data_IF_952995806217
#
_entry.id   IF_952995806217
#
_cell.length_a   1.000
_cell.length_b   1.000
_cell.length_c   1.000
_cell.angle_alpha   90.00
_cell.angle_beta   90.00
_cell.angle_gamma   90.00
#
_symmetry.space_group_name_H-M   'P 1'
#
loop_
_entity.id
_entity.type
_entity.pdbx_description
1 polymer ?
#
# COMPACT_ATOMS: atom_id res chain seq x y z
N UNK A 1 -23.61 17.48 -12.78
CA UNK A 1 -22.31 17.47 -12.71
C UNK A 1 -22.11 18.08 -11.30
N UNK A 2 -22.74 18.86 -10.94
CA UNK A 2 -22.35 19.73 -9.67
C UNK A 2 -22.61 18.99 -8.63
N UNK A 3 -23.52 17.67 -8.81
CA UNK A 3 -23.58 17.37 -7.51
C UNK A 3 -22.72 15.49 -7.51
N UNK A 4 -21.83 15.85 -8.45
CA UNK A 4 -21.21 14.43 -8.97
C UNK A 4 -19.37 14.70 -8.21
N UNK A 5 -19.74 16.44 -8.69
CA UNK A 5 -18.46 17.21 -8.10
C UNK A 5 -18.21 17.41 -7.00
N UNK A 6 -19.28 17.63 -6.11
CA UNK A 6 -19.74 17.61 -4.47
C UNK A 6 -19.76 15.96 -3.81
N UNK A 7 -19.83 15.19 -4.48
CA UNK A 7 -19.22 13.82 -3.89
C UNK A 7 -17.85 13.77 -4.12
N UNK A 8 -17.02 13.89 -4.94
CA UNK A 8 -15.34 13.91 -5.26
C UNK A 8 -14.97 14.78 -4.17
N UNK A 9 -15.40 15.78 -4.11
CA UNK A 9 -14.88 16.53 -2.98
C UNK A 9 -15.07 16.25 -1.54
N UNK A 10 -16.04 15.66 -1.58
CA UNK A 10 -16.01 14.82 -0.07
C UNK A 10 -14.79 13.73 0.02
N UNK A 11 -14.67 13.28 -0.87
CA UNK A 11 -13.65 12.12 -0.75
C UNK A 11 -12.13 12.26 -1.53
N UNK A 12 -11.91 13.39 -1.29
CA UNK A 12 -10.60 14.32 -2.34
C UNK A 12 -9.70 13.44 -1.35
N UNK A 13 -9.26 13.54 0.07
CA UNK A 13 -8.56 12.89 0.88
C UNK A 13 -8.28 11.76 0.88
N UNK A 14 -9.45 10.82 0.86
CA UNK A 14 -8.54 9.28 0.59
C UNK A 14 -8.15 9.34 -0.52
N UNK A 15 -8.82 9.29 -1.72
CA UNK A 15 -8.42 9.85 -2.98
C UNK A 15 -7.07 10.28 -3.65
N UNK A 16 -6.57 11.34 -3.14
CA UNK A 16 -5.54 11.84 -2.86
C UNK A 16 -4.57 11.00 -2.51
N UNK A 17 -4.55 10.47 -1.41
CA UNK A 17 -3.60 9.68 -0.46
C UNK A 17 -3.45 8.25 -1.20
N UNK A 18 -4.61 7.67 -1.75
CA UNK A 18 -4.46 6.08 -2.69
C UNK A 18 -3.41 6.71 -3.61
N UNK A 19 -3.75 8.02 -4.68
CA UNK A 19 -2.73 8.06 -5.83
C UNK A 19 -1.09 8.53 -5.35
N UNK A 20 -1.23 9.77 -4.50
CA UNK A 20 -0.01 9.76 -3.61
C UNK A 20 0.69 8.06 -3.86
N UNK A 21 0.48 7.41 -3.02
CA UNK A 21 0.62 6.40 -2.63
C UNK A 21 1.25 5.37 -4.25
N UNK A 22 -0.32 5.28 -5.00
CA UNK A 22 0.47 4.82 -5.99
C UNK A 22 1.25 4.81 -7.16
N UNK A 23 1.82 6.00 -7.26
CA UNK A 23 2.48 7.18 -7.52
C UNK A 23 4.22 6.84 -7.07
N UNK A 24 4.21 6.02 -6.00
CA UNK A 24 5.24 5.73 -5.28
C UNK A 24 6.26 5.48 -6.53
N UNK A 25 5.84 4.25 -7.38
CA UNK A 25 7.07 3.73 -8.64
C UNK A 25 7.20 4.98 -9.38
N UNK A 26 6.16 5.38 -9.80
CA UNK A 26 7.16 6.05 -11.11
C UNK A 26 7.48 7.41 -10.77
N UNK A 27 7.19 8.24 -9.23
CA UNK A 27 7.86 8.78 -8.66
C UNK A 27 9.69 8.59 -8.97
N UNK A 28 10.05 7.29 -7.69
CA UNK A 28 10.51 6.91 -8.21
C UNK A 28 11.83 6.55 -8.76
N UNK A 29 10.79 5.98 -10.11
CA UNK A 29 11.83 6.14 -11.50
C UNK A 29 12.55 7.38 -11.90
N UNK A 30 11.69 8.06 -11.79
CA UNK A 30 11.54 9.42 -12.32
C UNK A 30 12.73 10.62 -11.67
N UNK A 31 12.76 10.27 -10.51
CA UNK A 31 13.58 10.99 -9.28
C UNK A 31 15.07 10.13 -9.55
N UNK A 32 15.32 8.77 -9.75
CA UNK A 32 16.49 8.42 -10.20
C UNK A 32 17.17 8.59 -11.30
N UNK A 33 16.08 8.64 -12.13
CA UNK A 33 16.97 9.71 -13.43
C UNK A 33 17.29 10.62 -13.57
N UNK A 34 16.83 11.22 -12.72
CA UNK A 34 17.09 12.78 -12.42
C UNK A 34 18.37 13.02 -11.77
N UNK A 35 18.48 11.84 -10.72
CA UNK A 35 19.77 11.79 -10.07
C UNK A 35 20.92 11.06 -10.80
N UNK A 36 20.41 10.47 -11.62
CA UNK A 36 21.87 9.80 -12.54
C UNK A 36 22.28 10.57 -13.66
N UNK A 37 21.27 11.63 -14.34
CA UNK A 37 21.77 12.58 -15.16
C UNK A 37 22.55 13.67 -14.06
N UNK A 38 21.62 14.37 -12.89
CA UNK A 38 22.86 15.17 -12.89
C UNK A 38 23.67 14.51 -12.07
N UNK A 39 24.44 13.18 -11.63
CA UNK A 39 25.58 12.21 -10.98
C UNK A 39 26.02 12.15 -12.50
N UNK A 40 26.01 12.43 -13.91
CA UNK A 40 26.84 12.07 -14.98
C UNK A 40 28.12 12.73 -14.96
N UNK A 41 28.27 13.59 -14.26
CA UNK A 41 29.46 14.67 -14.42
C UNK A 41 30.79 14.00 -14.31
N UNK A 42 32.25 14.51 -14.73
CA UNK A 42 33.29 13.58 -14.19
C UNK A 42 33.69 14.36 -12.69
N UNK A 43 33.05 14.81 -12.21
CA UNK A 43 33.26 15.99 -10.74
C UNK A 43 32.74 14.91 -9.40
N UNK A 44 33.04 14.47 -8.63
CA UNK A 44 32.86 13.61 -7.48
C UNK A 44 31.64 14.58 -6.70
N UNK A 45 31.71 16.14 -6.83
CA UNK A 45 30.50 17.27 -6.48
C UNK A 45 29.18 16.80 -7.74
N UNK A 46 29.36 16.08 -8.35
CA UNK A 46 27.88 15.81 -9.13
C UNK A 46 27.67 14.57 -8.66
N UNK A 47 27.82 13.82 -8.62
CA UNK A 47 27.40 12.51 -8.08
C UNK A 47 26.55 12.82 -6.46
N UNK A 48 27.60 13.75 -5.79
CA UNK A 48 26.80 13.58 -4.46
C UNK A 48 25.65 14.72 -4.43
N UNK A 49 25.34 15.57 -5.71
CA UNK A 49 24.15 16.21 -5.98
C UNK A 49 23.19 15.36 -6.96
N UNK A 50 23.52 14.23 -7.51
CA UNK A 50 22.72 13.27 -7.68
C UNK A 50 21.51 12.79 -6.86
N UNK A 51 22.58 12.40 -5.73
CA UNK A 51 22.24 11.42 -4.24
C UNK A 51 21.21 12.34 -3.55
N UNK A 52 21.66 13.62 -3.59
CA UNK A 52 20.82 14.61 -2.75
C UNK A 52 19.51 15.15 -3.19
N UNK A 53 19.44 15.20 -4.41
CA UNK A 53 18.67 15.34 -5.47
C UNK A 53 17.50 14.23 -5.08
N UNK A 54 17.72 12.73 -4.61
CA UNK A 54 17.07 11.60 -4.98
C UNK A 54 16.47 11.38 -3.92
N UNK A 55 17.44 11.70 -2.49
CA UNK A 55 17.14 11.61 -1.21
C UNK A 55 16.08 13.00 -0.82
N UNK A 56 16.43 13.91 -1.48
CA UNK A 56 15.20 15.20 -0.83
C UNK A 56 13.58 14.99 -1.53
N UNK A 57 13.77 14.38 -2.88
CA UNK A 57 12.93 14.02 -3.06
C UNK A 57 11.89 12.55 -2.40
N UNK A 58 12.07 11.61 -2.16
CA UNK A 58 12.10 10.87 -1.64
C UNK A 58 11.57 11.01 -0.04
N UNK A 59 12.42 11.93 0.67
CA UNK A 59 12.19 12.77 1.76
C UNK A 59 10.43 13.77 1.59
N UNK A 60 10.55 14.57 0.19
CA UNK A 60 9.12 14.99 0.15
C UNK A 60 8.06 13.93 0.24
N UNK A 61 8.03 13.17 -0.92
CA UNK A 61 7.07 12.13 -1.22
C UNK A 61 6.51 11.51 0.64
N UNK A 62 7.91 10.86 1.20
CA UNK A 62 7.37 10.27 2.50
C UNK A 62 6.52 11.46 3.42
N UNK A 63 6.94 12.90 3.19
CA UNK A 63 6.30 14.38 3.65
C UNK A 63 4.61 14.08 3.49
N UNK A 64 4.61 13.86 2.52
CA UNK A 64 3.83 14.22 1.39
C UNK A 64 2.16 13.01 2.22
N UNK A 65 3.01 12.00 1.99
CA UNK A 65 2.07 10.54 2.32
C UNK A 65 2.15 10.54 4.05
N UNK A 66 2.77 11.33 4.98
CA UNK A 66 2.44 11.54 6.14
C UNK A 66 1.69 12.20 6.40
N UNK A 67 1.66 13.18 5.66
CA UNK A 67 0.60 14.24 5.54
C UNK A 67 -0.82 13.78 5.30
N UNK A 68 -0.86 13.25 4.40
CA UNK A 68 -2.16 12.94 3.95
C UNK A 68 -2.64 11.70 4.83
N UNK A 69 -1.90 10.83 5.35
CA UNK A 69 -2.11 9.83 6.33
C UNK A 69 -2.52 10.29 7.27
N UNK A 70 -2.03 11.41 8.13
CA UNK A 70 -2.25 11.70 9.45
C UNK A 70 -3.97 12.75 9.70
N UNK A 71 -4.04 13.30 7.87
CA UNK A 71 -5.22 14.04 7.73
C UNK A 71 -6.13 13.01 7.62
N UNK A 72 -6.03 11.71 6.71
CA UNK A 72 -7.10 10.52 6.61
C UNK A 72 -7.45 10.16 8.18
N UNK A 73 -6.61 9.58 8.70
CA UNK A 73 -7.10 8.94 10.71
C UNK A 73 -7.69 10.09 10.92
N UNK A 74 -7.44 11.74 11.22
CA UNK A 74 -8.22 12.62 11.90
C UNK A 74 -9.88 12.62 11.48
N UNK A 75 -9.94 12.89 9.94
CA UNK A 75 -10.92 12.96 9.48
C UNK A 75 -11.74 11.69 9.42
N UNK A 76 -11.02 10.51 9.71
CA UNK A 76 -11.95 9.11 10.06
C UNK A 76 -12.66 9.18 11.30
N UNK A 77 -11.73 9.91 12.54
CA UNK A 77 -12.18 10.13 14.13
C UNK A 77 -13.26 11.12 13.49
N UNK A 78 -13.14 12.18 13.00
CA UNK A 78 -14.47 13.29 13.21
C UNK A 78 -15.25 12.88 12.21
N UNK A 79 -15.40 11.93 11.42
CA UNK A 79 -16.71 11.29 10.64
C UNK A 79 -17.11 10.53 11.87
N UNK A 80 -16.66 9.07 12.34
CA UNK A 80 -16.92 8.98 13.43
C UNK A 80 -18.15 9.63 14.71
N UNK A 81 -17.38 10.48 15.00
CA UNK A 81 -18.13 11.76 16.15
C UNK A 81 -19.79 12.28 15.82
N UNK A 82 -19.49 12.15 14.04
CA UNK A 82 -20.61 12.91 13.14
C UNK A 82 -21.71 11.59 13.11
N UNK A 83 -21.66 10.51 13.34
CA UNK A 83 -22.01 8.89 13.19
C UNK A 83 -22.27 8.63 11.45
N UNK A 84 -21.54 9.08 10.63
CA UNK A 84 -21.84 9.27 9.22
C UNK A 84 -20.84 8.01 8.77
N UNK A 85 -22.04 7.51 9.30
CA UNK A 85 -21.74 5.96 8.40
C UNK A 85 -21.84 5.93 6.87
N UNK A 86 -21.89 6.59 5.59
CA UNK A 86 -21.91 6.57 4.93
C UNK A 86 -20.22 6.72 4.70
N UNK A 87 -19.93 7.63 5.01
CA UNK A 87 -18.59 8.64 5.31
C UNK A 87 -17.36 7.71 5.39
N UNK A 88 -17.47 6.75 5.95
CA UNK A 88 -17.04 5.92 7.06
C UNK A 88 -16.51 4.79 6.11
N UNK A 89 -18.00 4.17 5.44
CA UNK A 89 -17.81 2.89 4.79
C UNK A 89 -17.26 3.14 3.50
N UNK A 90 -17.62 4.59 2.87
CA UNK A 90 -17.30 4.97 1.40
C UNK A 90 -15.34 4.89 1.41
N UNK A 91 -15.02 5.59 2.22
CA UNK A 91 -13.57 6.11 2.53
C UNK A 91 -13.06 4.87 2.97
N UNK A 92 -13.34 3.85 3.90
CA UNK A 92 -12.66 2.64 3.89
C UNK A 92 -12.67 1.85 2.28
N UNK A 93 -13.66 1.62 1.79
CA UNK A 93 -13.77 0.83 0.48
C UNK A 93 -12.29 2.05 -0.25
N UNK A 94 -13.08 3.14 -0.36
CA UNK A 94 -11.87 3.99 -1.14
C UNK A 94 -10.11 3.55 -0.81
N UNK A 95 -9.68 3.62 0.62
CA UNK A 95 -8.72 3.41 1.00
C UNK A 95 -8.22 1.85 0.74
N UNK A 96 -9.19 0.91 0.64
CA UNK A 96 -8.79 -0.63 0.97
C UNK A 96 -8.80 -1.09 -0.91
N UNK A 97 -9.90 -0.89 -1.18
CA UNK A 97 -9.60 -0.88 -2.93
C UNK A 97 -8.51 -0.40 -3.45
N UNK A 98 -8.23 0.93 -3.48
CA UNK A 98 -6.82 1.83 -3.71
C UNK A 98 -5.41 1.32 -3.26
N UNK A 99 -5.42 0.71 -2.40
CA UNK A 99 -4.16 0.21 -1.69
C UNK A 99 -3.66 -0.85 -2.33
N UNK A 100 -4.76 -1.56 -2.68
CA UNK A 100 -4.14 -2.86 -3.18
C UNK A 100 -3.20 -2.72 -4.58
N UNK A 101 -3.98 -1.80 -5.57
CA UNK A 101 -2.78 -1.28 -6.70
C UNK A 101 -1.36 -1.14 -6.35
N UNK A 102 -1.27 0.09 -5.30
CA UNK A 102 -0.23 0.16 -4.26
C UNK A 102 0.84 -1.05 -3.90
N UNK A 103 0.32 -1.83 -3.43
CA UNK A 103 0.45 -2.73 -2.97
C UNK A 103 0.68 -4.04 -3.85
N UNK A 104 0.31 -4.38 -5.39
CA UNK A 104 0.58 -4.88 -6.41
C UNK A 104 1.71 -4.04 -6.78
N UNK A 105 1.53 -2.78 -7.20
CA UNK A 105 2.86 -2.38 -7.52
C UNK A 105 4.45 -2.11 -6.95
N UNK A 106 3.90 -2.10 -6.02
CA UNK A 106 5.40 -1.99 -4.78
C UNK A 106 5.86 -3.24 -4.61
N UNK A 107 5.46 -4.10 -4.48
CA UNK A 107 5.88 -5.52 -4.08
C UNK A 107 6.62 -5.70 -5.29
N UNK A 108 5.89 -6.17 -6.53
CA UNK A 108 6.26 -6.82 -7.61
C UNK A 108 7.66 -5.92 -8.40
N UNK A 109 7.86 -4.25 -7.97
CA UNK A 109 9.01 -3.22 -8.02
C UNK A 109 10.10 -3.73 -7.46
N UNK A 110 9.46 -4.33 -5.94
CA UNK A 110 10.96 -4.69 -5.07
C UNK A 110 11.45 -5.93 -5.38
N UNK A 111 10.76 -6.98 -6.03
CA UNK A 111 10.87 -8.59 -6.60
C UNK A 111 11.73 -7.99 -7.66
N UNK A 112 11.52 -7.17 -8.38
CA UNK A 112 12.09 -6.94 -10.03
C UNK A 112 13.59 -6.27 -9.32
N UNK A 113 13.61 -5.46 -8.38
CA UNK A 113 14.81 -4.54 -8.04
C UNK A 113 15.72 -5.59 -7.52
N UNK A 114 15.39 -6.61 -6.54
CA UNK A 114 15.87 -7.77 -5.75
C UNK A 114 16.66 -9.12 -6.79
N UNK A 115 15.70 -9.12 -7.63
CA UNK A 115 16.09 -10.31 -8.75
C UNK A 115 17.45 -9.52 -10.19
N UNK A 116 17.05 -8.41 -10.21
CA UNK A 116 18.03 -7.58 -11.18
C UNK A 116 19.47 -7.56 -10.78
N UNK A 117 19.14 -6.92 -8.91
CA UNK A 117 20.02 -6.50 -8.59
C UNK A 117 21.11 -7.81 -7.98
N UNK A 118 20.16 -8.86 -7.67
CA UNK A 118 20.79 -10.15 -7.81
C UNK A 118 21.80 -10.88 -8.90
N UNK A 119 20.81 -11.22 -9.76
CA UNK A 119 21.33 -11.47 -11.12
C UNK A 119 22.68 -10.32 -11.68
N UNK A 120 22.41 -9.12 -11.02
CA UNK A 120 23.64 -8.59 -11.66
C UNK A 120 25.11 -8.46 -11.15
N UNK A 121 24.83 -8.68 -9.49
CA UNK A 121 25.63 -9.27 -8.45
C UNK A 121 26.36 -10.32 -8.94
N UNK A 122 25.46 -11.41 -9.38
CA UNK A 122 25.94 -12.26 -9.81
C UNK A 122 26.81 -12.97 -11.20
N UNK A 123 26.47 -12.16 -12.07
CA UNK A 123 27.25 -12.11 -13.29
C UNK A 123 28.86 -10.85 -12.96
N UNK A 124 28.17 -10.01 -12.18
CA UNK A 124 29.40 -9.06 -11.87
C UNK A 124 30.50 -9.57 -11.65
N UNK A 125 30.52 -10.75 -10.43
CA UNK A 125 30.95 -11.49 -9.54
C UNK A 125 31.60 -12.58 -10.28
N UNK A 126 31.04 -12.63 -11.96
CA UNK A 126 31.28 -14.51 -12.27
C UNK A 126 30.95 -15.53 -11.13
N UNK A 127 29.94 -15.41 -10.80
CA UNK A 127 29.38 -16.64 -9.59
C UNK A 127 29.87 -16.68 -8.55
N UNK A 128 31.35 -15.69 -8.09
CA UNK A 128 31.86 -16.30 -6.85
C UNK A 128 31.08 -15.45 -5.54
N UNK A 129 30.26 -14.78 -6.08
CA UNK A 129 28.98 -14.10 -4.80
C UNK A 129 28.06 -15.25 -4.25
N UNK A 130 27.88 -16.20 -4.95
CA UNK A 130 27.66 -17.39 -4.50
C UNK A 130 28.34 -18.32 -2.91
N UNK A 131 29.48 -17.65 -2.74
CA UNK A 131 30.15 -18.25 -1.82
C UNK A 131 30.15 -17.15 -0.25
N UNK A 132 30.20 -16.20 -0.73
CA UNK A 132 29.60 -15.21 -0.21
C UNK A 132 28.29 -15.23 0.68
N UNK A 133 27.36 -15.53 0.20
CA UNK A 133 25.43 -15.69 0.25
C UNK A 133 25.96 -15.95 1.59
N UNK A 134 25.71 -17.28 2.44
CA UNK A 134 25.66 -17.44 3.82
C UNK A 134 26.23 -16.12 4.43
N UNK A 135 27.38 -15.14 4.25
CA UNK A 135 27.40 -14.14 4.91
C UNK A 135 26.64 -12.65 4.84
N UNK A 136 25.85 -12.53 3.59
CA UNK A 136 25.23 -11.42 3.08
C UNK A 136 23.91 -11.89 3.29
N UNK A 137 23.34 -12.84 3.20
CA UNK A 137 21.96 -13.44 3.40
C UNK A 137 21.45 -12.89 4.68
N UNK A 138 21.71 -12.83 6.38
CA UNK A 138 21.47 -12.04 7.02
C UNK A 138 20.98 -10.76 6.83
N UNK A 139 21.86 -9.59 6.06
CA UNK A 139 21.65 -8.35 5.16
C UNK A 139 21.12 -7.68 4.42
N UNK A 140 20.67 -9.32 3.53
CA UNK A 140 19.33 -8.75 2.68
C UNK A 140 18.20 -9.67 3.23
N UNK A 141 18.18 -10.38 4.14
CA UNK A 141 16.74 -10.29 5.03
C UNK A 141 16.77 -9.31 5.76
N UNK A 142 17.67 -8.84 6.78
CA UNK A 142 17.49 -7.18 7.43
C UNK A 142 16.55 -6.14 6.22
N UNK A 143 17.29 -6.23 5.08
CA UNK A 143 17.05 -5.14 4.62
C UNK A 143 15.45 -6.04 3.72
N UNK A 144 15.28 -6.70 3.21
CA UNK A 144 13.81 -7.09 3.04
C UNK A 144 12.92 -6.63 3.65
N UNK A 145 13.09 -6.84 5.33
CA UNK A 145 12.39 -6.23 6.40
C UNK A 145 12.28 -5.29 6.72
N UNK A 146 13.25 -4.39 6.24
CA UNK A 146 12.92 -2.83 6.44
C UNK A 146 11.88 -2.91 5.17
N UNK A 147 11.85 -2.81 4.47
CA UNK A 147 10.66 -2.74 2.82
C UNK A 147 9.81 -3.04 2.92
N UNK A 148 9.35 -4.10 4.18
CA UNK A 148 8.26 -5.00 4.18
C UNK A 148 7.79 -4.00 5.39
N UNK A 149 8.45 -4.20 6.17
CA UNK A 149 7.72 -3.03 7.48
C UNK A 149 7.04 -1.57 6.97
N UNK A 150 8.19 -0.96 6.25
CA UNK A 150 8.07 0.39 5.93
C UNK A 150 7.09 0.15 4.81
N UNK A 151 6.88 -0.31 3.95
CA UNK A 151 5.46 -0.80 3.24
C UNK A 151 4.26 -0.19 4.28
N UNK A 152 3.96 -1.61 5.16
CA UNK A 152 3.12 -2.16 5.85
C UNK A 152 2.69 -0.53 6.71
N UNK A 153 3.47 0.31 7.17
CA UNK A 153 3.67 1.74 8.06
C UNK A 153 2.59 2.36 6.97
N UNK A 154 3.40 2.60 6.06
CA UNK A 154 2.77 3.19 5.03
C UNK A 154 1.21 3.06 4.44
N UNK A 155 0.48 2.05 4.94
CA UNK A 155 -0.62 2.03 4.58
C UNK A 155 -1.74 2.04 6.06
N UNK A 156 -1.08 1.71 6.56
CA UNK A 156 -1.51 1.77 8.42
C UNK A 156 -3.06 3.04 8.39
N UNK A 157 -2.48 4.35 8.28
CA UNK A 157 -3.38 5.10 7.84
C UNK A 157 -5.02 5.02 7.08
N UNK A 158 -5.01 3.81 5.90
CA UNK A 158 -5.97 3.23 5.82
C UNK A 158 -7.08 2.02 6.68
N UNK A 159 -6.30 1.69 7.34
CA UNK A 159 -7.14 1.12 8.23
C UNK A 159 -7.92 1.43 9.17
N UNK A 160 -7.93 2.83 9.53
CA UNK A 160 -8.76 3.48 10.79
C UNK A 160 -9.96 3.79 10.31
N UNK A 161 -10.43 4.04 9.15
CA UNK A 161 -11.82 4.06 8.59
C UNK A 161 -12.83 2.52 8.89
N UNK A 162 -11.83 1.69 8.76
CA UNK A 162 -11.95 0.26 8.96
C UNK A 162 -12.52 0.42 10.51
N UNK A 163 -11.57 0.88 11.35
CA UNK A 163 -11.71 0.77 12.62
C UNK A 163 -12.80 1.31 13.02
N UNK A 164 -13.29 2.78 12.51
CA UNK A 164 -14.30 3.57 12.54
C UNK A 164 -15.67 2.48 12.17
N UNK A 165 -16.14 2.45 11.34
CA UNK A 165 -16.97 1.18 10.41
C UNK A 165 -16.83 0.26 11.63
N UNK A 166 -15.96 -0.62 12.96
CA UNK A 166 -16.43 -1.65 13.33
C UNK A 166 -16.81 -1.32 14.83
N UNK A 167 -15.98 0.39 14.83
CA UNK A 167 -16.63 0.82 16.51
C UNK A 167 -18.30 1.28 15.83
N UNK A 168 -18.90 1.85 15.16
CA UNK A 168 -20.47 2.44 14.59
C UNK A 168 -21.05 0.74 14.81
N UNK A 169 -20.55 -0.51 14.05
CA UNK A 169 -20.97 -1.50 14.23
C UNK A 169 -21.50 -2.01 15.08
N UNK A 170 -20.26 -1.51 16.39
CA UNK A 170 -20.44 -2.25 16.98
C UNK A 170 -21.63 -1.56 18.23
N UNK A 171 -21.42 0.00 18.44
CA UNK A 171 -22.30 1.09 18.54
C UNK A 171 -24.15 0.17 18.27
N UNK A 172 -24.22 0.21 17.40
CA UNK A 172 -25.87 0.15 16.60
C UNK A 172 -25.96 -1.34 17.00
N UNK A 173 -25.54 -2.22 17.54
CA UNK A 173 -25.61 -3.86 17.75
C UNK A 173 -25.76 -4.57 16.87
N UNK A 174 -25.16 -4.32 15.56
CA UNK A 174 -24.71 -5.06 14.36
C UNK A 174 -23.59 -6.23 14.26
N UNK A 175 -22.78 -6.16 15.73
CA UNK A 175 -21.81 -7.00 16.31
C UNK A 175 -21.45 -7.30 17.21
N UNK A 176 -20.96 -8.16 17.67
CA UNK A 176 -20.36 -8.68 19.28
C UNK A 176 -19.06 -7.97 19.18
N UNK A 177 -18.95 -8.18 20.82
CA UNK A 177 -17.36 -7.64 21.28
C UNK A 177 -16.42 -8.52 20.59
N UNK A 178 -16.09 -10.18 20.13
CA UNK A 178 -15.36 -11.06 19.61
C UNK A 178 -15.24 -10.68 18.40
N UNK A 179 -16.11 -10.21 17.47
CA UNK A 179 -16.34 -10.09 15.81
C UNK A 179 -15.60 -8.95 15.99
N UNK A 180 -16.07 -7.76 16.86
CA UNK A 180 -15.41 -6.69 16.48
C UNK A 180 -13.47 -6.37 17.01
N UNK A 181 -13.34 -7.29 17.56
CA UNK A 181 -11.73 -7.49 17.99
C UNK A 181 -11.26 -8.10 16.66
N UNK A 182 -11.81 -8.99 15.96
CA UNK A 182 -11.34 -9.66 14.86
C UNK A 182 -11.40 -9.35 13.76
N UNK A 183 -12.57 -8.60 13.50
CA UNK A 183 -12.65 -7.69 12.13
C UNK A 183 -11.31 -6.27 12.30
N UNK A 184 -11.27 -5.58 13.66
CA UNK A 184 -10.49 -5.01 13.80
C UNK A 184 -8.70 -5.45 13.88
N UNK A 185 -8.51 -6.69 14.31
CA UNK A 185 -6.90 -7.51 14.04
C UNK A 185 -6.95 -7.48 12.57
N UNK A 186 -8.23 -7.75 11.63
CA UNK A 186 -7.71 -8.02 9.97
C UNK A 186 -7.84 -6.71 9.36
N UNK A 187 -8.35 -5.76 9.77
CA UNK A 187 -8.14 -4.53 8.93
C UNK A 187 -6.60 -4.29 9.42
N UNK A 188 -5.67 -4.66 9.75
CA UNK A 188 -4.23 -4.54 9.65
C UNK A 188 -3.40 -5.33 9.12
N UNK A 189 -4.10 -6.65 8.60
CA UNK A 189 -3.90 -7.82 7.94
C UNK A 189 -4.23 -7.37 6.32
N UNK A 190 -3.18 -6.56 5.35
CA UNK A 190 -2.91 -5.83 4.21
C UNK A 190 -3.81 -6.75 3.14
N UNK A 191 -3.90 -8.06 3.31
CA UNK A 191 -4.05 -9.20 2.38
C UNK A 191 -5.62 -9.54 2.56
N UNK A 192 -5.94 -9.74 3.84
CA UNK A 192 -7.47 -9.98 4.35
C UNK A 192 -8.25 -9.27 4.64
N UNK A 193 -8.01 -7.78 4.96
CA UNK A 193 -8.76 -6.73 4.90
C UNK A 193 -9.46 -6.07 3.94
N UNK A 194 -9.35 -6.37 3.05
CA UNK A 194 -10.06 -6.11 1.63
C UNK A 194 -11.70 -7.12 2.02
N UNK A 195 -11.09 -8.27 1.99
CA UNK A 195 -12.32 -9.16 1.91
C UNK A 195 -13.18 -9.14 2.96
N UNK A 196 -12.42 -8.81 4.74
CA UNK A 196 -12.91 -8.06 5.82
C UNK A 196 -13.88 -6.63 4.94
N UNK A 197 -12.92 -5.80 4.57
CA UNK A 197 -13.88 -4.34 4.32
C UNK A 197 -15.23 -4.70 3.56
N UNK A 198 -15.04 -5.67 2.62
CA UNK A 198 -16.11 -6.05 1.98
C UNK A 198 -17.08 -6.43 2.29
N UNK A 199 -16.96 -7.81 3.57
CA UNK A 199 -17.97 -8.58 4.25
C UNK A 199 -18.34 -6.98 4.81
N UNK A 200 -17.88 -6.44 5.86
CA UNK A 200 -18.55 -5.05 6.42
C UNK A 200 -18.99 -4.37 5.84
N UNK A 201 -18.99 -3.54 4.51
CA UNK A 201 -19.76 -2.74 3.26
C UNK A 201 -21.09 -3.37 3.38
N UNK A 202 -20.96 -4.92 2.70
CA UNK A 202 -21.73 -5.49 1.75
C UNK A 202 -22.48 -6.12 3.01
N UNK A 203 -22.50 -6.92 3.64
CA UNK A 203 -23.16 -7.34 4.68
C UNK A 203 -23.65 -7.07 5.97
N UNK A 204 -22.77 -6.03 6.67
CA UNK A 204 -23.57 -5.53 7.77
C UNK A 204 -24.33 -3.70 7.63
N UNK A 205 -23.77 -3.40 6.70
CA UNK A 205 -24.23 -1.92 6.05
C UNK A 205 -24.76 -1.78 4.48
N UNK A 206 -25.21 -3.01 3.93
CA UNK A 206 -25.98 -3.50 2.37
C UNK A 206 -25.37 -2.12 1.39
N UNK A 207 -23.86 -1.78 1.36
CA UNK A 207 -23.41 -0.43 0.66
C UNK A 207 -22.06 -1.42 -0.31
N UNK A 208 -21.68 -0.94 -1.32
CA UNK A 208 -20.69 -1.15 -1.82
C UNK A 208 -20.85 -2.24 -2.86
N UNK A 209 -21.84 -2.95 -2.93
CA UNK A 209 -21.87 -4.31 -3.67
C UNK A 209 -21.16 -4.01 -5.19
N UNK A 210 -21.68 -3.91 -5.74
CA UNK A 210 -20.61 -3.40 -6.89
C UNK A 210 -19.60 -3.45 -7.02
N UNK A 211 -18.47 -2.60 -6.36
CA UNK A 211 -17.42 -2.51 -6.09
C UNK A 211 -16.51 -3.48 -5.47
N UNK A 212 -17.49 -3.95 -4.77
CA UNK A 212 -17.36 -5.16 -4.16
C UNK A 212 -17.13 -6.61 -4.93
N UNK A 213 -17.84 -6.63 -5.68
CA UNK A 213 -18.01 -7.88 -6.35
C UNK A 213 -17.03 -7.76 -7.55
N UNK A 214 -16.47 -6.25 -8.18
CA UNK A 214 -15.31 -6.27 -8.59
C UNK A 214 -13.95 -6.72 -8.07
N UNK A 215 -13.61 -6.51 -7.24
CA UNK A 215 -12.67 -6.21 -6.26
C UNK A 215 -12.10 -8.35 -5.82
N UNK A 216 -13.96 -8.94 -5.29
CA UNK A 216 -14.03 -10.23 -5.45
C UNK A 216 -13.31 -11.08 -6.57
N UNK A 217 -13.74 -10.35 -7.49
CA UNK A 217 -13.56 -11.18 -8.95
C UNK A 217 -11.81 -10.93 -9.40
N UNK A 218 -11.45 -10.30 -9.16
CA UNK A 218 -9.77 -9.70 -9.11
C UNK A 218 -9.25 -10.51 -7.99
N UNK A 219 -9.78 -10.46 -7.18
CA UNK A 219 -9.31 -11.56 -5.76
C UNK A 219 -9.17 -13.08 -6.14
N UNK A 220 -9.92 -13.10 -6.54
CA UNK A 220 -10.18 -14.81 -6.74
C UNK A 220 -9.72 -15.26 -7.93
N UNK A 221 -9.84 -14.08 -8.84
CA UNK A 221 -8.75 -14.72 -10.28
C UNK A 221 -7.37 -14.40 -9.97
N UNK A 222 -6.78 -13.39 -8.70
CA UNK A 222 -5.24 -13.27 -8.47
C UNK A 222 -4.94 -14.64 -7.80
N UNK A 223 -5.48 -15.25 -6.91
CA UNK A 223 -5.61 -16.71 -5.98
C UNK A 223 -5.57 -17.92 -7.15
N UNK A 224 -6.38 -18.01 -8.02
CA UNK A 224 -6.25 -18.56 -8.58
C UNK A 224 -5.24 -18.94 -10.23
N UNK A 225 -4.66 -17.76 -10.46
CA UNK A 225 -3.48 -17.67 -11.07
C UNK A 225 -2.60 -18.02 -10.42
N UNK A 226 -2.61 -17.85 -8.96
CA UNK A 226 -0.88 -18.57 -7.71
C UNK A 226 -1.15 -19.94 -7.66
N UNK A 227 -2.21 -20.28 -7.20
CA UNK A 227 -2.34 -21.80 -7.44
C UNK A 227 -2.07 -22.10 -8.71
N UNK A 228 -2.46 -21.73 -10.18
CA UNK A 228 -2.10 -22.55 -11.07
C UNK A 228 -0.22 -22.28 -11.71
N UNK A 229 -0.23 -21.64 -11.01
CA UNK A 229 1.54 -21.21 -11.33
C UNK A 229 2.12 -21.79 -10.60
N UNK A 230 2.02 -22.07 -9.08
CA UNK A 230 2.53 -23.37 -7.91
C UNK A 230 2.13 -24.75 -8.51
N UNK A 231 1.12 -24.79 -9.39
CA UNK A 231 0.84 -25.82 -9.56
C UNK A 231 2.12 -26.33 -10.73
N UNK A 232 1.99 -25.67 -11.62
CA UNK A 232 2.59 -25.55 -12.90
C UNK A 232 4.35 -25.72 -12.46
N UNK A 233 4.70 -25.34 -11.66
CA UNK A 233 6.32 -25.05 -11.33
C UNK A 233 6.56 -26.20 -10.43
N UNK A 234 5.56 -27.32 -10.15
CA UNK A 234 6.05 -28.85 -9.20
C UNK A 234 5.60 -29.70 -10.53
N UNK A 235 5.41 -28.95 -11.76
CA UNK A 235 5.42 -30.26 -12.71
C UNK A 235 6.48 -30.09 -13.36
#
# INVERSE_FOLDING_TARGET
MWEKENKVRQYILPIGYTVVMTLCVPLHMMLLECALLAGSGNAESSSWLGLGLYGAGVLIYLMAVAVLGILNVVRSFRAYRQKDIRYCVNGMLILKYGMVLYFIINYVVIAMIVLAGGLAAFVGSRGTILFALPFMLPGILFFMTVLVIGTWLIMVPGAFYGVQVIRLSYGEKKMGMGAALLHGFLQFNFLVDVLDAMYLAVKKWGMGKKSSVLIGILYGGAGAGLIWFIAGAVN
#
